data_IF_636866938144
#
_entry.id   IF_636866938144
#
_cell.length_a   1.000
_cell.length_b   1.000
_cell.length_c   1.000
_cell.angle_alpha   90.00
_cell.angle_beta   90.00
_cell.angle_gamma   90.00
#
_symmetry.space_group_name_H-M   'P 1'
#
loop_
_entity.id
_entity.type
_entity.pdbx_description
1 polymer ?
#
# COMPACT_ATOMS: atom_id res chain seq x y z
N UNK A 1 -16.87 2.28 15.89
CA UNK A 1 -15.36 2.32 17.00
C UNK A 1 -14.15 2.08 16.42
N UNK A 2 -13.62 3.75 16.73
CA UNK A 2 -12.62 4.17 16.31
C UNK A 2 -11.29 3.64 17.24
N UNK A 3 -11.18 1.98 17.75
CA UNK A 3 -9.30 1.68 18.39
C UNK A 3 -8.54 2.15 17.11
N UNK A 4 -7.70 3.45 17.68
CA UNK A 4 -6.21 3.51 17.17
C UNK A 4 -5.52 2.39 17.59
N UNK A 5 -5.38 1.73 15.84
CA UNK A 5 -4.87 0.19 16.09
C UNK A 5 -3.30 0.70 16.47
N UNK A 6 -3.10 0.15 18.07
CA UNK A 6 -1.57 0.76 18.36
C UNK A 6 -0.61 -0.78 17.90
N UNK A 7 0.13 -0.64 17.75
CA UNK A 7 1.36 -2.07 16.87
C UNK A 7 1.70 -2.67 18.71
N UNK A 8 2.04 -1.87 19.56
CA UNK A 8 2.33 -2.32 21.09
C UNK A 8 1.44 -2.92 21.39
N UNK A 9 0.01 -2.44 21.38
CA UNK A 9 -0.62 -3.43 21.93
C UNK A 9 -1.69 -4.78 21.11
N UNK A 10 -1.15 -5.08 20.09
CA UNK A 10 -1.64 -6.21 19.00
C UNK A 10 -1.37 -7.70 20.23
N UNK A 11 -2.08 -8.51 20.04
CA UNK A 11 -2.11 -9.97 20.85
C UNK A 11 -0.69 -10.34 19.37
N UNK A 12 -0.23 -10.57 20.05
CA UNK A 12 1.27 -11.51 19.65
C UNK A 12 0.80 -12.81 19.74
N UNK A 13 0.11 -13.89 18.39
CA UNK A 13 -0.96 -15.00 18.86
C UNK A 13 0.68 -15.62 18.86
N UNK A 14 0.36 -16.62 20.59
CA UNK A 14 1.72 -17.39 20.59
C UNK A 14 2.27 -18.45 19.36
N UNK A 15 1.01 -18.21 18.95
CA UNK A 15 1.16 -19.37 17.90
C UNK A 15 1.76 -19.06 16.81
N UNK A 16 2.17 -17.85 16.15
CA UNK A 16 2.58 -17.07 15.26
C UNK A 16 4.28 -16.90 15.44
N UNK A 17 4.25 -16.65 16.89
CA UNK A 17 6.29 -16.85 17.69
C UNK A 17 6.29 -18.43 17.91
N UNK A 18 5.82 -19.03 18.23
CA UNK A 18 5.97 -20.58 17.79
C UNK A 18 6.46 -21.12 16.76
N UNK A 19 5.76 -20.58 15.59
CA UNK A 19 6.34 -20.84 14.03
C UNK A 19 7.34 -20.02 13.80
N UNK A 20 7.42 -19.47 14.31
CA UNK A 20 8.84 -18.47 14.34
C UNK A 20 10.36 -19.36 14.58
N UNK A 21 9.85 -19.72 16.01
CA UNK A 21 10.90 -20.54 16.56
C UNK A 21 11.31 -21.93 16.02
N UNK A 22 10.31 -22.44 15.55
CA UNK A 22 10.42 -23.44 14.59
C UNK A 22 11.11 -23.44 13.27
N UNK A 23 10.97 -22.55 12.30
CA UNK A 23 11.70 -21.39 11.37
C UNK A 23 12.89 -21.39 11.37
N UNK A 24 13.27 -20.89 12.84
CA UNK A 24 14.58 -20.48 12.88
C UNK A 24 15.82 -21.75 13.22
N UNK A 25 15.37 -22.68 13.96
CA UNK A 25 15.70 -24.20 14.39
C UNK A 25 16.08 -24.80 12.79
N UNK A 26 14.71 -25.04 12.02
CA UNK A 26 14.68 -25.65 10.66
C UNK A 26 15.94 -25.12 9.84
N UNK A 27 16.24 -23.90 9.40
CA UNK A 27 17.03 -23.12 9.28
C UNK A 27 18.25 -23.09 9.90
N UNK A 28 18.49 -24.47 10.72
CA UNK A 28 19.67 -24.68 11.17
C UNK A 28 20.93 -23.73 12.13
N UNK A 29 19.76 -23.17 12.73
CA UNK A 29 20.18 -21.34 13.74
C UNK A 29 20.23 -22.39 15.32
N UNK A 30 20.88 -21.44 15.71
CA UNK A 30 20.84 -21.56 17.46
C UNK A 30 19.92 -20.75 17.85
N UNK A 31 18.18 -21.47 18.00
CA UNK A 31 17.44 -20.37 18.85
C UNK A 31 17.58 -19.48 19.64
N UNK A 32 18.88 -20.25 20.56
CA UNK A 32 19.12 -20.02 21.94
C UNK A 32 20.65 -18.48 22.16
N UNK A 33 20.62 -18.97 21.16
CA UNK A 33 22.05 -17.63 20.75
C UNK A 33 21.24 -16.09 21.02
N UNK A 34 21.92 -15.26 21.78
CA UNK A 34 21.75 -14.08 22.51
C UNK A 34 21.35 -12.99 21.37
N UNK A 35 21.59 -12.86 20.27
CA UNK A 35 20.72 -11.95 18.80
C UNK A 35 19.39 -12.71 18.73
N UNK A 36 19.03 -13.79 18.70
CA UNK A 36 17.88 -14.81 18.00
C UNK A 36 16.89 -15.05 19.39
N UNK A 37 17.29 -14.94 20.39
CA UNK A 37 16.15 -14.72 21.51
C UNK A 37 14.86 -14.37 21.59
N UNK A 38 15.04 -12.87 21.11
CA UNK A 38 13.60 -12.21 20.81
C UNK A 38 13.57 -12.25 19.11
N UNK A 39 13.68 -12.61 18.37
CA UNK A 39 13.57 -12.67 16.98
C UNK A 39 12.09 -13.42 16.81
N UNK A 40 11.70 -13.89 17.40
CA UNK A 40 9.94 -14.74 17.32
C UNK A 40 9.14 -13.86 17.47
N UNK A 41 9.45 -13.17 18.73
CA UNK A 41 8.65 -11.89 19.05
C UNK A 41 8.63 -10.76 18.33
N UNK A 42 9.71 -10.35 17.69
CA UNK A 42 10.01 -9.08 16.82
C UNK A 42 9.38 -9.49 15.34
N UNK A 43 9.91 -10.59 14.79
CA UNK A 43 9.78 -11.14 13.64
C UNK A 43 7.80 -11.22 13.56
N UNK A 44 7.05 -11.52 14.54
CA UNK A 44 5.63 -12.08 14.57
C UNK A 44 4.89 -10.19 15.02
N UNK A 45 5.42 -9.62 15.49
CA UNK A 45 5.19 -8.10 15.83
C UNK A 45 5.13 -7.50 14.04
N UNK A 46 6.49 -7.63 13.44
CA UNK A 46 6.57 -7.00 12.40
C UNK A 46 5.92 -7.48 11.13
N UNK A 47 5.46 -8.89 11.38
CA UNK A 47 4.53 -9.40 10.22
C UNK A 47 2.65 -9.06 10.76
N UNK A 48 2.37 -9.22 11.44
CA UNK A 48 1.49 -8.15 11.88
C UNK A 48 1.31 -6.73 11.52
N UNK A 49 2.30 -6.01 11.82
CA UNK A 49 2.22 -4.58 11.66
C UNK A 49 2.04 -4.44 9.46
N UNK A 50 2.83 -5.13 8.96
CA UNK A 50 2.70 -5.59 8.02
C UNK A 50 1.33 -6.19 7.18
N UNK A 51 0.51 -6.90 7.93
CA UNK A 51 -0.47 -6.92 6.83
C UNK A 51 -1.67 -6.81 8.07
N UNK A 52 -1.86 -5.94 8.94
CA UNK A 52 -2.56 -4.81 10.02
C UNK A 52 -3.87 -4.52 8.78
N UNK A 53 -3.50 -3.78 7.15
CA UNK A 53 -4.36 -3.56 6.14
C UNK A 53 -5.83 -4.34 6.38
N UNK A 54 -5.99 -6.01 7.12
CA UNK A 54 -7.08 -6.70 6.50
C UNK A 54 -7.93 -6.15 7.79
N UNK A 55 -7.48 -5.45 8.80
CA UNK A 55 -8.37 -4.84 9.72
C UNK A 55 -8.85 -3.77 9.97
N UNK A 56 -8.49 -3.24 8.66
CA UNK A 56 -9.21 -1.92 8.69
C UNK A 56 -10.04 -1.72 7.73
N UNK A 57 -10.77 -0.27 7.56
CA UNK A 57 -12.06 -0.53 7.02
C UNK A 57 -11.49 0.73 5.89
N UNK A 58 -11.34 0.85 4.19
CA UNK A 58 -10.83 2.09 3.74
C UNK A 58 -12.09 2.83 3.48
N UNK A 59 -13.42 2.31 3.07
CA UNK A 59 -14.23 3.34 2.36
C UNK A 59 -14.59 4.27 3.67
N UNK A 60 -14.39 3.58 5.14
CA UNK A 60 -14.76 4.08 6.23
C UNK A 60 -13.35 5.34 6.52
N UNK A 61 -12.66 5.54 5.69
CA UNK A 61 -11.30 5.95 6.41
C UNK A 61 -11.49 7.26 5.56
N UNK A 62 -12.07 6.99 3.93
CA UNK A 62 -12.01 8.08 2.88
C UNK A 62 -13.53 9.00 3.52
N UNK A 63 -14.60 8.20 3.86
CA UNK A 63 -15.98 8.96 4.17
C UNK A 63 -15.69 9.63 5.07
N UNK A 64 -14.86 9.31 6.15
CA UNK A 64 -14.55 10.64 7.54
C UNK A 64 -14.25 11.38 7.61
N UNK A 65 -13.74 11.95 6.26
CA UNK A 65 -13.29 13.50 5.76
C UNK A 65 -13.37 13.75 4.36
N UNK A 66 -14.93 13.63 3.99
CA UNK A 66 -15.34 13.76 2.80
C UNK A 66 -15.57 15.46 3.04
N UNK A 67 -15.73 16.24 2.35
CA UNK A 67 -16.21 17.69 2.30
C UNK A 67 -16.81 18.23 0.94
N UNK A 68 -17.90 18.85 1.03
CA UNK A 68 -18.52 19.10 -0.14
C UNK A 68 -17.99 20.50 -0.55
N UNK A 69 -17.98 20.92 -1.60
CA UNK A 69 -16.49 21.50 -1.91
C UNK A 69 -16.73 21.85 -3.89
N UNK A 70 -16.77 22.99 -4.37
CA UNK A 70 -17.46 23.18 -5.55
C UNK A 70 -15.46 23.66 -6.38
N UNK A 71 -14.71 22.41 -6.46
CA UNK A 71 -13.86 22.40 -6.95
C UNK A 71 -14.04 21.24 -8.36
N UNK A 72 -13.36 21.73 -9.53
CA UNK A 72 -13.72 21.00 -10.85
C UNK A 72 -12.42 20.13 -11.96
N UNK A 73 -11.40 20.97 -11.05
CA UNK A 73 -10.23 20.54 -11.54
C UNK A 73 -9.48 19.17 -10.68
N UNK A 74 -8.24 18.75 -11.67
CA UNK A 74 -7.32 17.35 -10.99
C UNK A 74 -6.69 17.72 -9.79
N UNK A 75 -6.78 16.43 -8.49
CA UNK A 75 -6.31 16.84 -7.25
C UNK A 75 -5.31 15.82 -7.56
N UNK A 76 -3.97 15.88 -7.23
CA UNK A 76 -3.06 14.80 -7.69
C UNK A 76 -2.46 14.68 -6.11
N UNK A 77 -2.23 13.82 -5.95
CA UNK A 77 -1.23 13.44 -4.80
C UNK A 77 -0.20 12.61 -4.96
N UNK A 78 1.12 12.90 -5.36
CA UNK A 78 2.10 11.80 -5.41
C UNK A 78 3.19 12.07 -4.46
N UNK A 79 3.98 10.84 -4.87
CA UNK A 79 5.33 9.82 -4.50
C UNK A 79 4.89 9.64 -3.18
N UNK A 80 3.69 8.80 -2.68
CA UNK A 80 3.14 8.21 -1.79
C UNK A 80 4.25 7.12 -1.56
N UNK A 81 4.92 7.24 -0.64
CA UNK A 81 5.46 5.79 -0.35
C UNK A 81 4.77 4.34 -0.73
N UNK A 82 5.28 3.56 -0.35
CA UNK A 82 4.73 2.40 -0.17
C UNK A 82 5.23 1.02 0.18
N UNK A 83 5.11 0.28 1.20
CA UNK A 83 6.01 -1.10 1.20
C UNK A 83 4.59 -2.10 1.72
N UNK A 84 4.84 -3.09 1.03
CA UNK A 84 3.99 -4.51 0.85
C UNK A 84 4.54 -5.54 0.69
N UNK A 85 4.14 -6.81 0.75
CA UNK A 85 4.24 -8.48 1.12
C UNK A 85 4.24 -8.82 -0.23
N UNK A 86 5.09 -9.52 -0.95
CA UNK A 86 4.73 -10.24 -2.22
C UNK A 86 3.88 -11.44 -1.53
N UNK A 87 2.42 -11.86 -2.34
CA UNK A 87 1.79 -13.16 -1.57
C UNK A 87 2.84 -14.34 -2.32
N UNK A 88 2.89 -13.92 -3.29
CA UNK A 88 3.95 -16.04 -3.63
C UNK A 88 4.85 -15.96 -2.63
N UNK A 89 5.69 -15.21 -2.42
CA UNK A 89 7.28 -15.15 -1.52
C UNK A 89 7.30 -14.41 0.05
N UNK A 90 6.10 -13.71 0.13
CA UNK A 90 6.68 -13.18 1.83
C UNK A 90 7.71 -12.51 2.19
N UNK A 91 8.31 -11.86 0.73
CA UNK A 91 9.01 -11.02 0.59
C UNK A 91 8.49 -9.57 0.67
N UNK A 92 9.35 -8.49 0.89
CA UNK A 92 8.91 -7.28 0.83
C UNK A 92 9.13 -6.97 -1.21
N UNK A 93 8.13 -5.82 -1.43
CA UNK A 93 8.03 -5.31 -2.51
C UNK A 93 7.92 -3.66 -1.90
N UNK A 94 8.23 -2.29 -2.61
CA UNK A 94 8.81 -1.39 -1.95
C UNK A 94 8.58 -0.39 -3.45
N UNK A 95 7.88 0.76 -2.81
CA UNK A 95 8.24 1.75 -4.15
C UNK A 95 7.18 3.09 -3.87
N UNK A 96 6.35 3.76 -4.73
CA UNK A 96 5.39 4.96 -4.89
C UNK A 96 4.01 4.86 -5.62
N UNK A 97 3.22 5.39 -4.97
CA UNK A 97 2.00 5.39 -5.73
C UNK A 97 1.74 7.02 -5.78
N UNK A 98 1.01 7.00 -7.36
CA UNK A 98 0.89 8.09 -7.57
C UNK A 98 -1.19 8.46 -8.05
N UNK A 99 -1.48 9.15 -7.39
CA UNK A 99 -3.14 9.02 -6.85
C UNK A 99 -3.71 10.28 -8.04
N UNK A 100 -4.43 10.30 -8.43
CA UNK A 100 -5.73 11.35 -9.42
C UNK A 100 -7.12 11.22 -8.77
N UNK A 101 -7.67 12.08 -8.65
CA UNK A 101 -9.33 12.52 -9.08
C UNK A 101 -9.74 13.62 -9.91
N UNK A 102 -10.56 13.60 -10.00
CA UNK A 102 -11.36 14.87 -10.60
C UNK A 102 -12.48 15.17 -9.78
N UNK A 103 -12.84 15.83 -8.89
CA UNK A 103 -13.75 16.10 -7.88
C UNK A 103 -15.33 15.85 -8.53
N UNK A 104 -16.71 15.27 -7.88
CA UNK A 104 -18.04 15.85 -8.71
C UNK A 104 -18.55 15.93 -7.20
N UNK A 105 -18.59 17.07 -6.58
CA UNK A 105 -19.46 18.18 -5.99
C UNK A 105 -18.61 17.99 -4.62
N UNK A 106 -17.60 16.83 -4.35
CA UNK A 106 -17.26 16.86 -3.12
C UNK A 106 -15.60 16.59 -2.85
N UNK A 107 -14.76 16.78 -2.48
CA UNK A 107 -13.29 16.26 -1.98
C UNK A 107 -12.96 15.83 -0.75
N UNK A 108 -12.11 15.12 -0.37
CA UNK A 108 -11.28 13.92 0.41
C UNK A 108 -10.14 14.83 1.23
N UNK A 109 -9.79 14.64 2.59
CA UNK A 109 -9.08 15.19 3.03
C UNK A 109 -7.39 14.68 1.95
N UNK A 110 -6.66 15.53 2.03
CA UNK A 110 -5.63 14.99 1.41
C UNK A 110 -4.76 13.58 1.92
N UNK A 111 -4.61 13.77 3.40
CA UNK A 111 -4.23 13.06 4.91
C UNK A 111 -5.04 11.05 4.08
N UNK A 112 -6.23 11.40 3.58
CA UNK A 112 -6.62 10.06 3.72
C UNK A 112 -6.22 9.05 2.62
N UNK A 113 -5.91 9.97 1.04
CA UNK A 113 -5.35 9.05 0.13
C UNK A 113 -4.11 8.36 0.40
N UNK A 114 -3.02 8.62 1.11
CA UNK A 114 -2.20 7.49 1.68
C UNK A 114 -2.28 6.87 2.54
N UNK A 115 -3.41 7.08 3.64
CA UNK A 115 -3.59 6.44 4.32
C UNK A 115 -4.16 5.00 3.51
N UNK A 116 -5.44 5.39 2.28
CA UNK A 116 -5.80 4.21 1.73
C UNK A 116 -4.54 3.22 1.22
N UNK A 117 -3.61 3.92 0.49
CA UNK A 117 -2.39 3.19 0.21
C UNK A 117 -1.87 2.30 1.12
N UNK A 118 -1.62 2.62 1.83
CA UNK A 118 -1.03 1.80 3.47
C UNK A 118 -2.12 0.54 3.75
N UNK A 119 -3.51 1.30 3.54
CA UNK A 119 -4.18 -0.02 3.82
C UNK A 119 -4.02 -1.35 3.05
N UNK A 120 -4.39 -1.09 1.87
CA UNK A 120 -4.06 -2.12 1.01
C UNK A 120 -2.73 -2.21 0.72
N UNK A 121 -1.64 -1.88 0.81
CA UNK A 121 -0.08 -1.95 1.24
C UNK A 121 -0.30 -2.86 2.08
N UNK A 122 -0.52 -2.66 3.19
CA UNK A 122 -0.09 -3.62 4.51
C UNK A 122 -1.02 -5.34 4.21
N UNK A 123 -1.50 -5.72 3.41
CA UNK A 123 -1.45 -7.00 2.64
C UNK A 123 -0.73 -7.83 1.98
N UNK A 124 -1.30 -9.30 1.55
CA UNK A 124 -0.52 -10.51 1.26
C UNK A 124 -1.02 -9.86 -0.15
N UNK A 125 -0.10 -9.13 -1.11
CA UNK A 125 -0.49 -8.47 -2.15
C UNK A 125 -0.04 -9.34 -3.91
N UNK A 126 -0.38 -9.00 -4.71
CA UNK A 126 0.24 -8.54 -5.82
C UNK A 126 0.31 -7.03 -6.58
N UNK A 127 0.81 -6.83 -7.13
CA UNK A 127 1.27 -5.32 -7.41
C UNK A 127 -0.35 -4.98 -8.10
N UNK A 128 -0.21 -5.51 -9.17
CA UNK A 128 -1.60 -5.31 -10.06
C UNK A 128 -2.73 -4.81 -9.68
N UNK A 129 -3.30 -5.92 -8.80
CA UNK A 129 -4.71 -6.16 -7.29
C UNK A 129 -4.37 -4.91 -6.63
N UNK A 130 -3.25 -4.51 -6.01
CA UNK A 130 -3.24 -3.36 -4.96
C UNK A 130 -3.04 -2.20 -6.01
N UNK A 131 -2.93 -2.11 -7.40
CA UNK A 131 -3.92 -0.69 -8.43
C UNK A 131 -4.97 -0.52 -8.15
N UNK A 132 -5.56 -1.67 -8.77
CA UNK A 132 -7.06 -2.00 -8.69
C UNK A 132 -7.62 -1.32 -7.20
N UNK A 133 -7.38 -2.11 -6.35
CA UNK A 133 -8.18 -1.98 -5.14
C UNK A 133 -7.81 -0.90 -4.85
N UNK A 134 -7.02 -0.03 -4.74
CA UNK A 134 -6.92 1.78 -4.38
C UNK A 134 -7.95 2.17 -5.27
N UNK A 135 -7.75 2.37 -6.78
CA UNK A 135 -8.24 2.51 -7.87
C UNK A 135 -10.04 2.71 -7.72
N UNK A 136 -10.37 1.01 -7.06
CA UNK A 136 -11.70 1.11 -6.80
C UNK A 136 -12.08 1.83 -5.74
N UNK A 137 -11.56 1.46 -4.80
CA UNK A 137 -12.16 1.92 -3.46
C UNK A 137 -12.46 3.56 -3.64
N UNK A 138 -11.44 4.22 -3.87
CA UNK A 138 -11.80 5.79 -4.07
C UNK A 138 -12.73 6.01 -5.43
N UNK A 139 -12.45 5.33 -6.68
CA UNK A 139 -13.97 5.31 -7.41
C UNK A 139 -15.33 5.37 -6.70
N UNK A 140 -15.53 4.32 -5.89
CA UNK A 140 -16.84 3.79 -5.55
C UNK A 140 -17.34 4.41 -4.04
N UNK A 141 -16.20 5.11 -3.59
CA UNK A 141 -16.66 5.88 -2.16
C UNK A 141 -16.25 7.09 -2.43
N UNK A 142 -15.69 7.93 -3.09
CA UNK A 142 -15.87 9.26 -3.91
C UNK A 142 -16.78 9.57 -5.09
N UNK A 143 -17.43 8.77 -5.84
CA UNK A 143 -18.01 8.87 -6.52
C UNK A 143 -17.39 10.44 -7.90
N UNK A 144 -16.25 10.02 -7.91
CA UNK A 144 -15.49 11.34 -8.69
C UNK A 144 -15.77 11.02 -10.10
N UNK A 145 -15.25 12.43 -11.12
CA UNK A 145 -15.95 12.11 -12.47
C UNK A 145 -14.66 11.05 -12.98
N UNK A 146 -13.49 10.72 -12.30
CA UNK A 146 -12.68 10.08 -13.24
C UNK A 146 -11.61 9.62 -11.81
N UNK A 147 -10.68 8.95 -11.55
CA UNK A 147 -9.46 8.80 -10.91
C UNK A 147 -8.33 7.83 -11.73
N UNK A 148 -7.89 8.25 -11.04
CA UNK A 148 -6.34 7.24 -11.86
C UNK A 148 -5.36 6.95 -10.71
N UNK A 149 -4.50 5.88 -10.95
CA UNK A 149 -3.22 5.40 -9.81
C UNK A 149 -2.89 4.89 -10.65
N UNK A 150 -0.78 4.99 -10.25
CA UNK A 150 -0.12 5.17 -10.91
C UNK A 150 1.15 4.46 -9.72
N UNK A 151 1.83 3.69 -9.89
CA UNK A 151 1.97 2.59 -9.01
C UNK A 151 3.47 1.95 -9.67
N UNK A 152 4.68 2.46 -9.19
CA UNK A 152 6.03 1.91 -9.43
C UNK A 152 6.86 1.34 -8.11
N UNK A 153 7.10 0.34 -8.16
CA UNK A 153 7.79 -0.45 -7.40
C UNK A 153 9.17 -1.60 -7.77
N UNK A 154 10.09 -1.86 -6.68
CA UNK A 154 11.22 -2.55 -6.99
C UNK A 154 10.52 -3.72 -5.82
N UNK A 155 10.87 -5.21 -6.42
CA UNK A 155 10.46 -6.20 -6.10
C UNK A 155 11.59 -7.36 -5.30
N UNK A 156 11.80 -7.40 -4.01
CA UNK A 156 13.18 -8.16 -3.45
C UNK A 156 12.89 -9.72 -3.99
N UNK A 157 11.38 -10.07 -3.96
CA UNK A 157 11.27 -11.35 -5.00
C UNK A 157 12.40 -11.43 -6.68
N UNK A 158 12.47 -10.76 -6.97
CA UNK A 158 13.23 -10.62 -8.21
C UNK A 158 14.30 -9.95 -7.93
N UNK A 159 14.73 -9.04 -7.24
CA UNK A 159 16.03 -8.82 -7.28
C UNK A 159 17.42 -9.71 -6.08
N UNK A 160 16.84 -10.04 -5.06
CA UNK A 160 17.49 -11.17 -4.05
C UNK A 160 17.81 -12.34 -4.59
N UNK A 161 16.61 -12.82 -5.35
CA UNK A 161 16.44 -14.39 -5.64
C UNK A 161 15.90 -14.33 -6.87
N UNK A 162 15.92 -15.51 -7.84
CA UNK A 162 14.40 -15.88 -8.90
C UNK A 162 15.58 -15.20 -10.34
N UNK A 163 15.35 -14.50 -10.56
CA UNK A 163 15.77 -13.65 -11.43
C UNK A 163 16.99 -12.88 -11.70
N UNK A 164 17.12 -12.33 -10.57
CA UNK A 164 18.54 -11.57 -9.73
C UNK A 164 18.52 -10.08 -10.62
N UNK A 165 17.59 -9.63 -11.41
CA UNK A 165 17.47 -8.48 -11.39
C UNK A 165 17.30 -6.95 -10.93
N UNK A 166 17.97 -6.24 -10.14
CA UNK A 166 18.28 -5.91 -9.42
C UNK A 166 17.89 -4.20 -9.48
N UNK A 167 17.98 -3.99 -11.12
CA UNK A 167 17.54 -2.62 -11.47
C UNK A 167 15.90 -2.69 -12.17
N UNK A 168 15.29 -3.34 -11.76
CA UNK A 168 14.13 -3.99 -12.62
C UNK A 168 13.15 -2.59 -11.58
N UNK A 169 12.36 -2.47 -12.44
CA UNK A 169 11.24 -1.69 -11.70
C UNK A 169 10.11 -2.17 -12.60
N UNK A 170 8.80 -2.57 -11.61
CA UNK A 170 7.68 -2.59 -12.06
C UNK A 170 6.44 -1.58 -11.96
N UNK A 171 5.89 -1.07 -13.63
CA UNK A 171 5.16 0.22 -13.45
C UNK A 171 3.87 -0.73 -13.47
N UNK A 172 2.76 -0.40 -12.69
CA UNK A 172 1.48 -0.13 -12.84
C UNK A 172 0.28 0.66 -13.26
N UNK A 173 -0.72 1.00 -13.31
CA UNK A 173 -1.74 2.10 -13.39
C UNK A 173 -3.31 1.25 -13.94
N UNK A 174 -4.23 1.78 -13.36
CA UNK A 174 -5.24 2.03 -13.58
C UNK A 174 -6.38 3.58 -13.23
N UNK A 175 -6.93 3.53 -14.81
CA UNK A 175 -7.56 4.96 -14.94
C UNK A 175 -9.41 4.35 -14.71
N UNK A 176 -10.01 5.11 -14.43
CA UNK A 176 -11.44 5.17 -14.60
C UNK A 176 -12.35 6.47 -14.78
N UNK A 177 -13.50 6.92 -15.24
CA UNK A 177 -14.06 7.98 -16.03
C UNK A 177 -13.44 8.77 -17.11
N UNK A 178 -13.17 9.94 -16.30
CA UNK A 178 -12.33 11.02 -17.09
C UNK A 178 -11.03 10.93 -17.77
N UNK A 179 -10.45 10.00 -17.03
CA UNK A 179 -8.78 9.26 -17.28
C UNK A 179 -8.72 8.49 -18.07
N UNK A 180 -10.17 7.80 -18.48
CA UNK A 180 -9.78 6.93 -20.11
C UNK A 180 -9.88 7.81 -21.45
N UNK A 181 -10.12 9.01 -21.14
CA UNK A 181 -9.42 10.56 -22.34
C UNK A 181 -8.02 10.37 -22.20
N UNK A 182 -7.30 10.53 -23.58
CA UNK A 182 -6.18 10.62 -23.79
C UNK A 182 -5.36 11.64 -23.39
N UNK A 183 -6.14 12.71 -23.62
CA UNK A 183 -5.54 13.55 -23.23
C UNK A 183 -5.38 14.34 -21.52
N UNK A 184 -6.66 14.32 -20.93
CA UNK A 184 -6.59 13.84 -19.44
C UNK A 184 -5.87 13.21 -18.77
N UNK A 185 -5.08 11.79 -19.04
CA UNK A 185 -4.21 11.04 -18.88
C UNK A 185 -3.25 11.41 -18.95
N UNK A 186 -2.62 12.49 -20.20
CA UNK A 186 -1.10 12.82 -20.23
C UNK A 186 -1.01 13.71 -19.58
N UNK A 187 -2.30 14.70 -19.57
CA UNK A 187 -1.74 15.52 -17.72
C UNK A 187 -1.64 14.91 -16.53
N UNK A 188 -2.72 14.45 -16.51
CA UNK A 188 -1.72 13.39 -15.45
C UNK A 188 -0.53 12.88 -15.07
N UNK A 189 0.02 11.86 -16.08
CA UNK A 189 1.29 11.20 -16.65
C UNK A 189 2.43 12.41 -16.17
N UNK A 190 2.01 13.82 -17.12
CA UNK A 190 3.68 14.83 -17.08
C UNK A 190 3.31 15.35 -15.93
N UNK A 191 2.14 15.61 -14.92
CA UNK A 191 2.19 16.34 -13.77
C UNK A 191 2.72 15.31 -12.56
N UNK A 192 3.17 13.87 -12.29
CA UNK A 192 3.25 12.64 -11.80
C UNK A 192 5.02 13.08 -12.33
N UNK A 193 5.26 13.08 -13.57
CA UNK A 193 6.37 13.33 -13.72
C UNK A 193 7.46 14.57 -13.77
N UNK A 194 6.79 15.59 -13.51
CA UNK A 194 7.29 17.25 -13.01
C UNK A 194 7.73 17.09 -11.38
N UNK A 195 8.90 17.51 -11.12
CA UNK A 195 9.57 17.89 -10.17
C UNK A 195 8.98 19.21 -9.47
N UNK A 196 8.53 19.82 -8.64
CA UNK A 196 8.11 21.36 -8.52
C UNK A 196 10.27 21.31 -7.93
N UNK A 197 10.53 22.30 -8.64
CA UNK A 197 12.10 23.08 -8.87
C UNK A 197 12.09 23.85 -7.53
#
# INVERSE_FOLDING_TARGET
>A
MNENFNIETLPITDQIKSYFEEIIQLLGENKNREGLLKTPERASKALKFLTEGYEKDPEQVLQSAMFQENYNEMVIVKDIELYSLCEHHLLPFFGKAHLAYIPNGHIVGLSKLPRIVDIFSRRLQVQERLTEQILDCINSTLNPKGVAVVIEASHMCMMMRGVQKQNSTTTTSGFRGAFKDTDTRNEFLNLVKSKLS
#
